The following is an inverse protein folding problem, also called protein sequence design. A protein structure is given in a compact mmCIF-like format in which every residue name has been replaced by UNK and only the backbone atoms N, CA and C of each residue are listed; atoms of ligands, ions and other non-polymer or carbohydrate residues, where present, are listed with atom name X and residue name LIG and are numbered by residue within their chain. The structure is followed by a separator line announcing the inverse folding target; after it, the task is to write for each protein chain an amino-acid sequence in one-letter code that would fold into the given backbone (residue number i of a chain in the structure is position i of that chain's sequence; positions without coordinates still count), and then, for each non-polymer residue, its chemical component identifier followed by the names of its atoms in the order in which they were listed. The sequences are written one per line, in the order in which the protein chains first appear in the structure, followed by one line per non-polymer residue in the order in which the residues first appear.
data_IF_431306863195
#
_entry.id   IF_431306863195
#
_cell.length_a   1.000
_cell.length_b   1.000
_cell.length_c   1.000
_cell.angle_alpha   90.00
_cell.angle_beta   90.00
_cell.angle_gamma   90.00
#
_symmetry.space_group_name_H-M   'P 1'
#
loop_
_entity.id
_entity.type
_entity.pdbx_description
1 polymer ?
#
# COMPACT_ATOMS: atom_id res chain seq x y z
N UNK A 1 -24.73 -0.42 21.54
CA UNK A 1 -24.99 1.11 20.98
C UNK A 1 -24.95 1.15 19.49
N UNK A 2 -23.77 0.35 18.97
CA UNK A 2 -24.00 0.45 17.35
C UNK A 2 -25.18 -0.48 16.85
N UNK A 3 -25.82 -1.58 17.16
CA UNK A 3 -27.08 -2.20 16.81
C UNK A 3 -28.43 -1.45 16.81
N UNK A 4 -27.98 0.04 17.29
CA UNK A 4 -29.25 0.65 17.46
C UNK A 4 -29.44 1.76 16.90
N UNK A 5 -28.92 1.71 15.83
CA UNK A 5 -28.50 3.19 15.00
C UNK A 5 -29.58 3.05 13.72
N UNK A 6 -30.83 2.14 13.53
CA UNK A 6 -31.63 2.25 12.76
C UNK A 6 -31.28 1.39 11.72
N UNK A 7 -32.12 1.52 10.21
CA UNK A 7 -32.42 0.90 9.09
C UNK A 7 -31.05 0.96 8.19
N UNK A 8 -30.05 2.26 8.42
CA UNK A 8 -28.78 1.85 7.91
C UNK A 8 -27.91 1.09 7.88
N UNK A 9 -27.66 0.26 8.85
CA UNK A 9 -27.21 -1.17 8.85
C UNK A 9 -27.29 -2.38 8.28
N UNK A 10 -29.13 -1.96 7.86
CA UNK A 10 -29.92 -2.97 7.85
C UNK A 10 -29.55 -3.11 5.49
N UNK A 11 -29.25 -2.28 5.12
CA UNK A 11 -28.75 -1.98 4.16
C UNK A 11 -27.70 -2.16 3.23
N UNK A 12 -27.96 -2.71 2.00
CA UNK A 12 -26.60 -2.67 1.37
C UNK A 12 -25.98 -1.50 1.07
N UNK A 13 -24.52 -1.38 1.64
CA UNK A 13 -23.65 0.02 1.10
C UNK A 13 -23.01 0.14 0.05
N UNK A 14 -22.55 1.27 -0.06
CA UNK A 14 -21.54 1.06 -1.33
C UNK A 14 -20.60 0.02 -1.37
N UNK A 15 -20.47 -0.45 -2.81
CA UNK A 15 -19.51 -1.60 -2.74
C UNK A 15 -17.88 -0.93 -2.81
N UNK A 16 -17.63 -0.27 -2.82
CA UNK A 16 -16.76 0.67 -2.33
C UNK A 16 -15.86 1.31 -0.88
N UNK A 17 -17.03 0.75 -0.01
CA UNK A 17 -17.27 1.02 1.23
C UNK A 17 -18.05 1.91 1.49
N UNK A 18 -18.38 1.85 2.85
CA UNK A 18 -19.76 2.82 3.45
C UNK A 18 -18.16 4.64 3.44
N UNK A 19 -19.22 5.36 2.81
CA UNK A 19 -19.00 7.11 2.75
C UNK A 19 -18.68 7.77 3.68
N UNK A 20 -19.56 7.42 5.18
CA UNK A 20 -18.90 7.73 6.51
C UNK A 20 -17.75 7.10 7.42
N UNK A 21 -17.24 6.38 6.85
CA UNK A 21 -15.92 5.42 7.02
C UNK A 21 -14.58 5.69 6.07
N UNK A 22 -15.25 6.18 4.90
CA UNK A 22 -14.43 6.61 3.77
C UNK A 22 -13.83 8.05 3.62
N UNK A 23 -14.76 8.56 4.34
CA UNK A 23 -14.81 10.25 4.97
C UNK A 23 -13.34 10.49 6.19
N UNK A 24 -14.00 9.51 7.61
CA UNK A 24 -13.20 9.04 8.20
C UNK A 24 -11.58 8.51 8.24
N UNK A 25 -11.47 8.01 7.01
CA UNK A 25 -10.30 7.39 6.63
C UNK A 25 -9.61 8.81 5.99
N UNK A 26 -10.28 9.00 5.18
CA UNK A 26 -9.63 10.44 4.32
C UNK A 26 -9.27 11.76 5.35
N UNK A 27 -9.99 11.67 6.63
CA UNK A 27 -9.03 12.95 7.38
C UNK A 27 -8.08 12.35 8.44
N UNK A 28 -8.42 10.90 8.55
CA UNK A 28 -7.25 10.31 9.23
C UNK A 28 -5.78 9.95 8.35
N UNK A 29 -5.58 9.67 7.45
CA UNK A 29 -5.06 9.46 6.49
C UNK A 29 -3.77 10.77 5.84
N UNK A 30 -4.88 12.09 5.81
CA UNK A 30 -4.16 13.36 5.56
C UNK A 30 -3.36 14.09 7.20
N UNK A 31 -4.28 13.32 8.18
CA UNK A 31 -3.42 13.82 9.61
C UNK A 31 -1.89 12.93 9.80
N UNK A 32 -2.34 11.69 9.83
CA UNK A 32 -1.18 10.87 10.08
C UNK A 32 -0.11 10.02 8.90
N UNK A 33 -0.66 10.56 7.31
CA UNK A 33 0.24 9.79 6.69
C UNK A 33 0.41 11.06 5.31
N UNK A 34 -0.52 12.24 5.67
CA UNK A 34 -0.05 12.79 4.27
C UNK A 34 -1.02 12.71 3.05
N UNK A 35 -1.67 12.17 3.19
CA UNK A 35 -2.88 12.23 2.11
C UNK A 35 -3.61 12.70 1.48
N UNK A 36 -3.36 13.58 0.39
CA UNK A 36 -4.52 14.60 0.08
C UNK A 36 -5.18 14.11 -1.36
N UNK A 37 -6.08 13.01 -0.91
CA UNK A 37 -7.00 12.41 -1.56
C UNK A 37 -8.51 13.07 -1.69
N UNK A 38 -9.32 12.97 -2.70
CA UNK A 38 -10.72 12.99 -2.66
C UNK A 38 -11.84 11.32 -2.25
N UNK A 39 -12.51 11.57 -1.47
CA UNK A 39 -12.94 10.63 -0.95
C UNK A 39 -13.09 9.33 -1.54
N UNK A 40 -13.44 9.87 -2.69
CA UNK A 40 -13.87 8.86 -3.82
C UNK A 40 -12.90 7.80 -4.43
N UNK A 41 -11.07 8.14 -3.81
CA UNK A 41 -9.69 7.47 -4.29
C UNK A 41 -10.05 6.07 -3.36
N UNK A 42 -10.94 6.22 -2.17
CA UNK A 42 -10.85 5.35 -0.99
C UNK A 42 -11.33 4.46 -1.29
N UNK A 43 -10.91 3.13 -1.31
CA UNK A 43 -11.44 1.71 -1.18
C UNK A 43 -11.50 1.11 -0.07
N UNK A 44 -12.55 0.63 0.66
CA UNK A 44 -12.51 -0.33 2.12
C UNK A 44 -12.13 -1.71 1.54
N UNK A 45 -11.48 -2.68 2.27
CA UNK A 45 -11.70 -3.97 2.09
C UNK A 45 -11.59 -4.76 3.10
N UNK A 46 -11.28 -6.15 3.49
CA UNK A 46 -11.49 -6.44 4.28
C UNK A 46 -9.94 -7.49 5.12
N UNK A 47 -9.37 -6.54 4.97
CA UNK A 47 -7.80 -7.00 5.12
C UNK A 47 -6.61 -6.86 3.60
N UNK A 48 -5.74 -6.46 3.83
CA UNK A 48 -4.34 -6.33 2.93
C UNK A 48 -4.70 -7.20 1.49
N UNK A 49 -5.04 -8.32 1.82
CA UNK A 49 -4.52 -9.22 0.55
C UNK A 49 -5.65 -9.38 -0.52
N UNK A 50 -7.61 -8.43 -0.01
CA UNK A 50 -8.29 -8.51 -0.51
C UNK A 50 -8.08 -7.27 -1.02
N UNK A 51 -7.37 -6.16 -0.86
CA UNK A 51 -6.81 -5.08 -1.50
C UNK A 51 -6.39 -5.61 -2.63
N UNK A 52 -4.50 -6.36 -2.33
CA UNK A 52 -3.39 -6.19 -3.47
C UNK A 52 -4.45 -7.71 -4.69
N UNK A 53 -5.80 -7.95 -4.64
CA UNK A 53 -6.66 -9.01 -5.40
C UNK A 53 -6.96 -8.03 -6.13
N UNK A 54 -7.67 -7.15 -5.76
CA UNK A 54 -8.66 -5.87 -6.66
C UNK A 54 -6.97 -4.69 -7.38
N UNK A 55 -5.92 -5.29 -6.84
CA UNK A 55 -5.14 -4.05 -7.93
C UNK A 55 -4.37 -5.26 -8.55
N UNK A 56 -4.14 -6.88 -8.46
CA UNK A 56 -3.93 -7.39 -9.55
C UNK A 56 -5.05 -7.48 -10.23
N UNK A 57 -6.13 -7.90 -10.21
CA UNK A 57 -7.13 -7.73 -11.09
C UNK A 57 -7.21 -6.49 -12.10
N UNK A 58 -6.74 -5.49 -11.89
CA UNK A 58 -5.78 -4.36 -12.92
C UNK A 58 -5.36 -5.01 -13.72
N UNK A 59 -4.09 -5.65 -13.89
CA UNK A 59 -3.27 -6.28 -14.63
C UNK A 59 -3.42 -7.58 -15.45
N UNK A 60 -2.40 -7.73 -16.26
CA UNK A 60 -2.80 -8.87 -17.31
C UNK A 60 -1.55 -10.29 -16.33
N UNK A 61 -1.76 -11.59 -16.89
CA UNK A 61 -1.18 -12.43 -16.38
C UNK A 61 0.09 -11.96 -17.05
N UNK A 62 1.16 -12.83 -16.42
CA UNK A 62 2.82 -13.09 -16.89
C UNK A 62 3.30 -11.17 -16.66
N UNK A 63 2.80 -10.25 -16.16
CA UNK A 63 3.13 -9.14 -15.88
C UNK A 63 4.32 -9.18 -14.43
N UNK A 64 5.63 -8.12 -14.85
CA UNK A 64 6.61 -8.70 -13.76
C UNK A 64 6.33 -7.73 -12.88
N UNK A 65 5.95 -8.21 -11.23
CA UNK A 65 6.06 -7.23 -10.64
C UNK A 65 7.06 -7.58 -9.65
N UNK A 66 8.24 -6.60 -8.90
CA UNK A 66 9.05 -6.45 -8.33
C UNK A 66 9.39 -6.34 -6.58
N UNK A 67 9.70 -7.19 -5.83
CA UNK A 67 9.68 -6.84 -4.73
C UNK A 67 10.71 -7.19 -4.07
N UNK A 68 11.05 -6.15 -2.90
CA UNK A 68 12.59 -6.69 -1.87
C UNK A 68 12.81 -8.47 -1.85
N UNK A 69 14.02 -8.61 -1.78
CA UNK A 69 14.09 -9.90 -1.51
C UNK A 69 13.82 -10.50 -0.27
N UNK A 70 13.39 -9.75 0.71
CA UNK A 70 13.21 -10.51 2.25
C UNK A 70 11.64 -9.55 2.23
N UNK A 71 10.94 -9.14 1.16
CA UNK A 71 9.77 -8.73 1.41
C UNK A 71 8.26 -9.48 1.82
N UNK A 72 7.72 -8.83 1.95
CA UNK A 72 6.16 -9.23 2.72
C UNK A 72 5.61 -11.01 1.91
N UNK A 73 5.93 -12.08 2.77
CA UNK A 73 5.57 -13.36 1.75
C UNK A 73 4.22 -13.33 1.64
N UNK A 74 3.07 -13.08 2.26
CA UNK A 74 1.67 -13.09 2.05
C UNK A 74 1.16 -12.32 0.60
N UNK A 75 2.19 -11.26 0.57
CA UNK A 75 1.80 -10.16 -1.22
C UNK A 75 2.11 -11.12 -2.23
N UNK A 76 3.59 -11.97 -1.84
CA UNK A 76 3.86 -12.83 -2.76
C UNK A 76 3.28 -13.58 -3.19
N UNK A 77 2.56 -14.43 -2.04
CA UNK A 77 1.27 -15.66 -2.56
C UNK A 77 0.03 -14.77 -2.99
N UNK A 78 -0.06 -13.26 -2.94
CA UNK A 78 -1.50 -13.04 -3.92
C UNK A 78 -1.02 -12.92 -5.21
N UNK A 79 0.08 -12.36 -5.53
CA UNK A 79 1.20 -12.10 -7.01
C UNK A 79 1.11 -13.35 -8.05
N UNK A 80 1.62 -14.59 -6.92
CA UNK A 80 1.66 -15.98 -7.46
C UNK A 80 -0.41 -16.29 -7.92
N UNK A 81 -1.25 -16.16 -6.85
CA UNK A 81 -2.55 -16.47 -7.11
C UNK A 81 -3.01 -16.03 -8.13
N UNK A 82 -2.71 -14.51 -8.66
CA UNK A 82 -2.96 -13.63 -9.92
C UNK A 82 -1.97 -13.95 -11.09
N UNK A 83 -1.05 -15.42 -10.99
CA UNK A 83 -0.40 -15.62 -12.21
C UNK A 83 0.39 -14.17 -12.64
N UNK A 84 1.09 -13.29 -11.86
CA UNK A 84 1.98 -12.51 -12.08
C UNK A 84 3.64 -12.93 -11.78
N UNK A 85 4.08 -12.42 -12.45
CA UNK A 85 5.74 -13.02 -12.29
C UNK A 85 6.75 -12.13 -11.34
N UNK A 86 6.79 -13.13 -9.99
CA UNK A 86 7.36 -12.23 -9.06
C UNK A 86 9.04 -12.39 -9.42
N UNK A 87 9.47 -10.99 -8.97
CA UNK A 87 11.06 -10.95 -8.66
C UNK A 87 11.63 -10.08 -7.75
N UNK A 88 12.39 -11.17 -7.21
CA UNK A 88 13.74 -10.26 -6.17
C UNK A 88 14.38 -9.31 -6.63
N UNK A 89 14.08 -8.05 -5.96
CA UNK A 89 14.85 -6.77 -6.17
C UNK A 89 15.65 -6.65 -4.92
N UNK A 90 17.23 -6.23 -5.18
CA UNK A 90 18.17 -6.05 -4.10
C UNK A 90 17.55 -4.87 -3.90
N UNK A 91 18.13 -4.77 -1.78
CA UNK A 91 18.05 -3.77 -1.15
C UNK A 91 19.40 -3.67 -0.08
N UNK A 92 19.49 -2.16 -0.30
CA UNK A 92 21.03 -1.97 0.66
C UNK A 92 20.62 -1.05 1.52
N UNK A 93 21.40 -0.29 2.98
CA UNK A 93 21.14 0.18 3.68
C UNK A 93 20.23 1.60 3.65
N UNK A 94 19.53 1.94 2.79
CA UNK A 94 18.76 2.63 2.10
C UNK A 94 17.05 2.17 1.50
N UNK A 95 17.15 1.12 1.63
CA UNK A 95 16.06 0.59 0.75
C UNK A 95 16.67 0.08 -0.74
N UNK A 96 15.53 -0.32 -1.66
CA UNK A 96 15.47 -1.16 -3.15
C UNK A 96 16.28 -0.45 -3.62
N UNK A 97 17.58 -1.09 -4.09
CA UNK A 97 18.42 -0.11 -5.51
C UNK A 97 17.75 0.22 -6.55
N UNK A 98 17.94 1.25 -7.46
CA UNK A 98 17.76 1.50 -8.71
C UNK A 98 18.55 0.55 -9.61
N UNK A 99 19.57 0.21 -9.24
CA UNK A 99 20.56 -0.60 -10.44
C UNK A 99 19.35 -2.52 -10.21
N UNK A 100 18.65 -2.58 -9.01
CA UNK A 100 17.79 -4.02 -9.15
C UNK A 100 16.79 -3.38 -9.83
N UNK A 101 16.50 -2.14 -10.01
CA UNK A 101 14.93 -1.40 -10.59
C UNK A 101 15.19 -1.79 -11.97
N UNK A 102 16.29 -1.33 -12.63
CA UNK A 102 16.35 -1.92 -13.66
C UNK A 102 16.87 -3.25 -14.81
N UNK A 103 17.22 -4.25 -13.52
CA UNK A 103 17.42 -5.54 -14.07
C UNK A 103 16.01 -6.14 -14.91
N UNK A 104 14.72 -5.54 -14.69
CA UNK A 104 13.33 -6.40 -15.25
C UNK A 104 12.23 -5.03 -15.74
N UNK A 105 11.61 -5.79 -16.91
CA UNK A 105 11.02 -4.75 -17.27
C UNK A 105 9.26 -5.12 -15.97
N UNK A 106 10.00 -4.25 -15.31
CA UNK A 106 8.48 -4.35 -14.17
C UNK A 106 7.34 -3.42 -14.97
N UNK A 107 6.40 -3.63 -14.14
CA UNK A 107 5.15 -3.06 -14.48
C UNK A 107 4.45 -2.71 -13.00
N UNK A 108 4.63 -3.82 -12.14
CA UNK A 108 4.75 -3.06 -10.49
C UNK A 108 5.40 -3.73 -9.54
N UNK A 109 5.49 -2.51 -8.77
CA UNK A 109 6.56 -1.99 -7.47
C UNK A 109 6.00 -2.34 -6.16
N UNK A 110 6.06 -3.59 -5.47
CA UNK A 110 5.39 -3.93 -3.96
C UNK A 110 6.51 -3.33 -3.46
N UNK A 111 6.88 -2.58 -2.31
CA UNK A 111 7.45 -2.09 -0.98
C UNK A 111 7.09 -1.41 0.25
N UNK A 112 7.48 -2.28 1.52
CA UNK A 112 7.03 -1.71 2.43
C UNK A 112 7.66 -0.15 2.87
N UNK A 113 7.53 1.02 2.54
CA UNK A 113 8.23 2.23 2.59
C UNK A 113 8.66 2.69 4.12
N UNK A 114 7.45 1.99 5.35
CA UNK A 114 8.12 2.49 6.39
C UNK A 114 8.80 1.59 7.48
N UNK A 115 8.41 0.73 7.06
CA UNK A 115 9.04 -0.28 7.95
C UNK A 115 10.30 -1.05 7.31
N UNK A 116 10.11 -1.03 6.12
CA UNK A 116 11.41 -1.24 4.77
C UNK A 116 12.19 -2.93 5.12
N UNK A 117 12.25 -3.32 4.07
CA UNK A 117 13.46 -4.10 3.62
C UNK A 117 14.32 -4.86 4.55
N UNK A 118 15.67 -5.18 4.33
CA UNK A 118 16.09 -5.95 4.81
C UNK A 118 16.78 -5.85 6.03
N UNK A 119 16.53 -4.42 6.68
CA UNK A 119 17.58 -3.75 7.89
C UNK A 119 16.04 -3.42 8.61
N UNK A 120 14.84 -3.88 8.15
CA UNK A 120 13.72 -3.34 9.13
C UNK A 120 13.96 -1.72 9.31
N UNK A 121 14.42 -0.90 8.32
CA UNK A 121 14.36 0.40 8.63
C UNK A 121 13.94 1.12 7.29
N UNK A 122 13.37 2.49 8.07
CA UNK A 122 12.39 2.63 6.72
C UNK A 122 13.20 3.17 5.14
N UNK A 123 12.88 3.56 4.29
CA UNK A 123 13.34 3.74 2.99
C UNK A 123 14.08 5.09 3.66
N UNK A 124 14.99 5.53 2.70
CA UNK A 124 15.56 6.93 2.84
C UNK A 124 14.86 8.23 2.32
N UNK A 125 14.83 9.37 2.33
CA UNK A 125 14.11 10.26 1.57
C UNK A 125 14.22 10.29 0.63
N UNK A 126 15.46 10.45 -0.08
CA UNK A 126 16.35 10.63 -1.32
C UNK A 126 15.88 9.15 -2.11
N UNK A 127 15.90 8.07 -1.73
CA UNK A 127 16.03 6.77 -2.22
C UNK A 127 14.40 6.63 -2.32
N UNK A 128 13.46 7.27 -1.58
CA UNK A 128 12.27 7.00 -2.13
C UNK A 128 11.70 8.33 -3.32
N UNK A 129 12.34 9.43 -3.36
CA UNK A 129 12.46 10.10 -4.44
C UNK A 129 13.35 9.76 -6.20
N UNK A 130 14.16 8.92 -5.85
CA UNK A 130 14.66 8.22 -6.94
C UNK A 130 13.88 6.95 -7.51
N UNK A 131 13.46 6.03 -6.56
CA UNK A 131 12.27 5.36 -6.78
C UNK A 131 10.96 5.63 -7.71
N UNK A 132 10.48 6.76 -6.97
CA UNK A 132 9.14 7.48 -7.80
C UNK A 132 9.78 7.98 -8.87
N UNK A 133 10.47 8.60 -9.19
CA UNK A 133 11.01 9.26 -10.50
C UNK A 133 11.08 8.46 -11.47
N UNK A 134 12.05 7.22 -11.10
CA UNK A 134 12.58 6.05 -12.04
C UNK A 134 10.71 5.18 -12.42
N UNK A 135 9.96 4.82 -11.43
CA UNK A 135 8.90 4.14 -11.64
C UNK A 135 8.27 5.24 -12.52
N UNK A 136 7.97 6.65 -12.73
CA UNK A 136 7.12 7.28 -13.66
C UNK A 136 8.34 7.36 -14.73
N UNK A 137 9.36 7.50 -14.97
CA UNK A 137 9.48 7.39 -16.36
C UNK A 137 9.33 6.16 -16.79
N UNK A 138 9.76 4.62 -16.06
CA UNK A 138 9.07 4.15 -16.85
C UNK A 138 8.12 3.64 -16.64
N UNK A 139 6.86 3.98 -16.46
CA UNK A 139 5.43 3.46 -16.50
C UNK A 139 5.36 2.23 -15.66
N UNK A 140 5.76 2.17 -14.20
CA UNK A 140 5.65 1.17 -13.05
C UNK A 140 4.94 2.01 -12.38
N UNK A 141 2.82 0.98 -11.41
CA UNK A 141 2.80 1.66 -10.39
C UNK A 141 3.88 1.10 -9.02
N UNK A 142 3.03 1.92 -8.18
CA UNK A 142 4.25 0.97 -7.26
C UNK A 142 2.57 1.10 -6.20
N UNK A 143 2.89 -0.44 -4.90
CA UNK A 143 1.97 -0.40 -3.86
C UNK A 143 3.02 -0.45 -3.18
N UNK A 144 2.41 0.82 -2.44
CA UNK A 144 3.00 1.10 -0.99
C UNK A 144 2.19 0.85 0.19
N UNK A 145 2.22 -0.59 0.79
CA UNK A 145 1.88 -1.13 1.72
C UNK A 145 2.65 -0.69 2.73
N UNK A 146 2.00 -0.04 3.82
CA UNK A 146 2.04 0.73 5.00
C UNK A 146 0.96 0.64 6.01
N UNK A 147 1.06 -0.75 6.52
CA UNK A 147 1.01 -1.62 7.61
C UNK A 147 1.45 -1.52 9.02
N UNK A 148 2.77 -0.80 8.86
CA UNK A 148 3.41 -0.39 10.15
C UNK A 148 3.61 1.56 10.21
N UNK A 149 3.25 1.84 9.61
CA UNK A 149 3.42 3.49 9.08
C UNK A 149 2.96 4.02 10.25
N UNK A 150 2.36 4.11 11.39
CA UNK A 150 1.95 4.98 12.71
C UNK A 150 2.83 4.22 13.95
N UNK A 151 3.06 3.05 13.76
CA UNK A 151 3.67 2.20 14.40
C UNK A 151 4.85 3.04 15.13
N UNK A 152 5.29 3.85 15.39
CA UNK A 152 6.65 4.33 15.70
C UNK A 152 7.36 5.02 17.39
N UNK A 153 7.91 3.59 17.73
CA UNK A 153 8.47 3.64 18.81
C UNK A 153 9.30 4.65 19.51
N UNK A 154 10.44 4.99 18.68
CA UNK A 154 11.63 5.91 18.38
C UNK A 154 11.97 6.81 17.21
N UNK A 155 10.93 7.33 16.72
CA UNK A 155 11.77 8.30 15.43
C UNK A 155 10.45 9.51 14.75
N UNK A 156 10.78 10.55 14.34
CA UNK A 156 10.13 11.38 13.73
C UNK A 156 8.68 10.65 12.75
N UNK A 157 7.60 10.49 12.44
CA UNK A 157 6.77 10.16 11.49
C UNK A 157 7.19 10.38 10.33
N UNK A 158 7.81 9.26 9.42
CA UNK A 158 7.90 9.67 8.07
C UNK A 158 6.62 9.30 7.23
N UNK A 159 6.60 10.78 6.17
CA UNK A 159 5.44 10.78 5.28
C UNK A 159 5.51 9.68 4.53
N UNK A 160 3.72 9.09 3.96
CA UNK A 160 3.77 7.97 3.13
C UNK A 160 4.71 7.95 1.75
N UNK A 161 4.60 7.40 0.90
CA UNK A 161 5.51 7.99 -0.11
C UNK A 161 4.37 8.36 -1.37
N UNK A 162 2.90 7.64 -1.23
CA UNK A 162 1.95 8.26 -1.65
C UNK A 162 1.57 9.74 -1.55
N UNK A 163 2.36 10.53 -0.46
CA UNK A 163 2.37 12.02 -0.55
C UNK A 163 3.14 12.49 -1.70
N UNK A 164 3.92 11.97 -2.02
CA UNK A 164 5.00 12.55 -2.59
C UNK A 164 4.75 12.92 -3.99
N UNK A 165 3.86 11.28 -4.49
CA UNK A 165 3.48 11.11 -6.00
C UNK A 165 1.84 11.05 -6.35
N UNK A 166 1.00 11.12 -6.71
CA UNK A 166 -0.64 11.16 -6.92
C UNK A 166 -0.71 10.18 -8.06
N UNK A 167 -0.13 9.92 -9.09
CA UNK A 167 0.10 9.25 -10.12
C UNK A 167 0.03 7.92 -10.20
N UNK A 168 1.56 7.75 -9.60
CA UNK A 168 1.41 6.11 -9.86
C UNK A 168 1.78 5.53 -8.75
N UNK A 169 1.20 5.57 -7.51
CA UNK A 169 1.15 4.89 -6.48
C UNK A 169 0.28 4.74 -5.72
N UNK A 170 -0.06 3.57 -5.45
CA UNK A 170 -1.54 2.85 -4.87
C UNK A 170 -1.15 2.62 -3.79
N UNK A 171 -1.41 3.70 -2.63
CA UNK A 171 -1.40 3.53 -1.36
C UNK A 171 -2.25 2.32 -0.45
N UNK A 172 -2.05 1.58 0.82
CA UNK A 172 -2.23 0.39 1.59
C UNK A 172 -2.53 0.61 2.69
N UNK A 173 -2.99 1.36 3.19
CA UNK A 173 -3.36 1.24 5.04
C UNK A 173 -4.01 0.20 5.43
N UNK A 174 -3.58 -0.34 6.91
CA UNK A 174 -4.17 -1.30 7.69
C UNK A 174 -4.14 -1.20 9.02
N UNK A 175 -5.43 -1.53 9.44
CA UNK A 175 -5.80 -1.26 11.04
C UNK A 175 -5.31 -2.63 12.16
N UNK A 176 -4.89 -3.80 11.19
CA UNK A 176 -4.75 -4.63 11.76
C UNK A 176 -3.62 -4.93 12.86
N UNK A 177 -3.14 -3.72 13.02
CA UNK A 177 -1.93 -3.66 14.32
C UNK A 177 -2.41 -2.61 15.25
N UNK A 178 -3.38 -1.51 14.88
CA UNK A 178 -4.26 -0.61 15.70
C UNK A 178 -4.65 -1.17 16.65
N UNK A 179 -5.68 -1.90 15.74
CA UNK A 179 -7.05 -2.56 16.40
C UNK A 179 -7.26 -3.72 16.82
N UNK A 180 -8.10 -4.96 16.82
CA UNK A 180 -8.06 -5.97 17.55
C UNK A 180 -7.83 -6.53 15.67
N UNK A 181 -7.55 -7.47 15.38
CA UNK A 181 -6.94 -7.99 14.06
C UNK A 181 -8.29 -8.46 13.58
N UNK A 182 -9.53 -9.10 14.30
CA UNK A 182 -10.28 -9.84 13.48
C UNK A 182 -11.13 -9.15 13.06
N UNK A 183 -11.28 -7.34 13.22
CA UNK A 183 -12.11 -6.10 12.62
C UNK A 183 -11.82 -6.20 10.89
N UNK A 184 -10.55 -7.07 10.80
CA UNK A 184 -10.08 -6.92 9.11
C UNK A 184 -10.78 -5.58 8.40
N UNK A 185 -9.99 -4.67 8.98
CA UNK A 185 -10.20 -3.64 8.41
C UNK A 185 -9.05 -2.79 7.61
N UNK A 186 -8.98 -2.96 6.72
CA UNK A 186 -7.68 -2.13 5.42
C UNK A 186 -8.28 -1.08 4.75
N UNK A 187 -7.74 -0.06 3.92
CA UNK A 187 -8.06 0.72 3.12
C UNK A 187 -6.94 0.88 2.03
N UNK A 188 -7.61 1.11 0.85
CA UNK A 188 -6.66 1.44 -0.21
C UNK A 188 -7.03 2.81 -0.72
N UNK A 189 -6.03 4.04 -0.93
CA UNK A 189 -6.01 5.26 -1.50
C UNK A 189 -5.25 5.31 -2.88
N UNK A 190 -6.39 5.30 -4.06
CA UNK A 190 -5.29 5.57 -5.61
C UNK A 190 -5.21 7.03 -5.62
#
# INVERSE_FOLDING_TARGET
KALNQGDDLMSYGDVRGEIKLKKALQKYSHEYRGLSRPVNNYIIGAGFQILLYYVCSLFQNDEIVGIEEKGFMQAETVFDDCHMKVVKLPADDQGLTLEGLKMYNLKLLYLNSSSGGYHGHPIKQQRRLEIIEYAKKNGIYIIEDDHNGELKYNTKPIDAMAKLDNDNIIYIGSFSKLLLPSIRISYMVL
#
